data_IF_908457267768
#
_entry.id   IF_908457267768
#
_cell.length_a   1.000
_cell.length_b   1.000
_cell.length_c   1.000
_cell.angle_alpha   90.00
_cell.angle_beta   90.00
_cell.angle_gamma   90.00
#
_symmetry.space_group_name_H-M   'P 1'
#
loop_
_entity.id
_entity.type
_entity.pdbx_description
1 polymer ?
#
# COMPACT_ATOMS: atom_id res chain seq x y z
N UNK A 1 -51.36 22.98 -41.28
CA UNK A 1 -51.67 21.92 -40.53
C UNK A 1 -50.32 21.00 -39.79
N UNK A 2 -49.61 20.47 -40.73
CA UNK A 2 -48.72 19.47 -41.41
C UNK A 2 -47.37 20.23 -39.83
N UNK A 3 -46.65 21.35 -39.91
CA UNK A 3 -45.82 21.47 -38.86
C UNK A 3 -46.07 22.05 -37.62
N UNK A 4 -47.26 22.04 -37.18
CA UNK A 4 -47.52 21.74 -35.62
C UNK A 4 -47.00 20.06 -35.61
N UNK A 5 -47.70 19.51 -36.01
CA UNK A 5 -47.33 17.67 -35.90
C UNK A 5 -46.16 17.20 -35.82
N UNK A 6 -44.97 18.15 -37.06
CA UNK A 6 -43.75 17.99 -36.87
C UNK A 6 -43.35 18.08 -35.07
N UNK A 7 -43.33 19.70 -34.75
CA UNK A 7 -42.80 20.14 -33.73
C UNK A 7 -42.90 19.18 -32.70
N UNK A 8 -44.77 18.98 -32.32
CA UNK A 8 -45.15 17.95 -31.54
C UNK A 8 -44.38 16.54 -31.48
N UNK A 9 -44.22 15.80 -32.36
CA UNK A 9 -43.60 14.82 -32.67
C UNK A 9 -42.17 14.96 -32.12
N UNK A 10 -41.13 15.94 -32.85
CA UNK A 10 -39.69 16.30 -31.81
C UNK A 10 -39.93 16.67 -30.95
N UNK A 11 -40.82 17.61 -29.99
CA UNK A 11 -40.81 18.01 -28.56
C UNK A 11 -41.14 16.26 -27.71
N UNK A 12 -41.93 15.47 -28.40
CA UNK A 12 -42.04 14.36 -28.08
C UNK A 12 -40.68 12.94 -27.66
N UNK A 13 -40.23 13.57 -29.06
CA UNK A 13 -39.14 12.22 -29.09
C UNK A 13 -37.72 12.93 -28.19
N UNK A 14 -37.94 14.42 -28.12
CA UNK A 14 -36.33 14.89 -26.94
C UNK A 14 -37.09 14.70 -25.76
N UNK A 15 -37.93 14.74 -25.20
CA UNK A 15 -38.60 14.56 -23.49
C UNK A 15 -38.74 12.70 -23.41
N UNK A 16 -39.05 12.00 -24.53
CA UNK A 16 -38.73 10.80 -24.32
C UNK A 16 -37.13 10.35 -24.23
N UNK A 17 -36.08 11.03 -25.00
CA UNK A 17 -34.79 11.12 -24.89
C UNK A 17 -33.77 11.61 -23.34
N UNK A 18 -35.06 12.66 -22.86
CA UNK A 18 -34.36 13.52 -21.60
C UNK A 18 -34.57 12.34 -20.48
N UNK A 19 -36.03 11.42 -20.20
CA UNK A 19 -36.40 10.94 -19.43
C UNK A 19 -35.44 9.34 -19.85
N UNK A 20 -34.89 8.85 -20.76
CA UNK A 20 -34.10 7.82 -20.78
C UNK A 20 -32.84 8.38 -20.46
N UNK A 21 -32.26 9.07 -20.41
CA UNK A 21 -30.76 10.02 -19.97
C UNK A 21 -30.93 10.25 -18.10
N UNK A 22 -32.19 10.60 -17.86
CA UNK A 22 -32.64 11.05 -16.58
C UNK A 22 -32.66 9.65 -16.17
N UNK A 23 -33.84 8.67 -16.13
CA UNK A 23 -33.60 7.37 -15.72
C UNK A 23 -32.39 6.55 -15.74
N UNK A 24 -31.50 6.36 -17.07
CA UNK A 24 -30.20 5.61 -16.80
C UNK A 24 -29.40 6.93 -15.69
N UNK A 25 -28.65 7.84 -15.37
CA UNK A 25 -28.92 8.36 -14.68
C UNK A 25 -28.90 8.13 -13.16
N UNK A 26 -30.48 8.23 -12.81
CA UNK A 26 -30.69 7.63 -11.35
C UNK A 26 -30.39 6.29 -11.50
N UNK A 27 -30.16 5.02 -12.04
CA UNK A 27 -29.81 4.10 -12.33
C UNK A 27 -28.06 3.93 -12.03
N UNK A 28 -27.37 4.46 -12.31
CA UNK A 28 -26.01 4.51 -12.19
C UNK A 28 -26.13 5.11 -10.66
N UNK A 29 -26.50 6.63 -10.02
CA UNK A 29 -26.35 6.79 -9.28
C UNK A 29 -26.83 5.63 -7.93
N UNK A 30 -27.61 5.37 -8.35
CA UNK A 30 -28.10 4.23 -7.23
C UNK A 30 -27.18 2.96 -6.79
N UNK A 31 -26.73 2.65 -7.93
CA UNK A 31 -25.33 1.79 -8.34
C UNK A 31 -24.19 2.05 -6.86
N UNK A 32 -23.81 3.90 -7.38
CA UNK A 32 -22.83 4.48 -6.70
C UNK A 32 -23.31 4.31 -5.26
N UNK A 33 -24.23 4.53 -5.01
CA UNK A 33 -24.76 4.99 -3.66
C UNK A 33 -25.04 3.81 -2.81
N UNK A 34 -25.31 2.91 -3.19
CA UNK A 34 -25.21 1.19 -2.91
C UNK A 34 -23.45 0.84 -2.15
N UNK A 35 -22.56 0.91 -3.17
CA UNK A 35 -21.29 0.61 -3.03
C UNK A 35 -20.63 1.57 -2.30
N UNK A 36 -20.90 3.09 -1.99
CA UNK A 36 -20.31 3.52 -0.51
C UNK A 36 -21.59 3.42 0.47
N UNK A 37 -22.63 2.35 0.78
CA UNK A 37 -23.03 2.43 1.83
C UNK A 37 -22.04 0.98 2.46
N UNK A 38 -21.75 -0.08 1.00
CA UNK A 38 -20.75 -0.98 1.66
C UNK A 38 -19.61 -0.55 2.46
N UNK A 39 -19.40 0.86 1.52
CA UNK A 39 -17.83 0.83 2.10
C UNK A 39 -17.99 2.12 3.68
N UNK A 40 -18.80 2.52 3.86
CA UNK A 40 -19.20 3.09 4.88
C UNK A 40 -19.57 2.05 6.31
N UNK A 41 -19.91 0.71 5.93
CA UNK A 41 -20.20 0.04 6.64
C UNK A 41 -19.35 -0.88 7.25
N UNK A 42 -17.71 -1.16 6.56
CA UNK A 42 -16.58 -1.38 6.56
C UNK A 42 -15.69 -0.54 7.37
N UNK A 43 -15.84 0.68 6.75
CA UNK A 43 -15.53 1.70 7.65
C UNK A 43 -16.17 1.79 9.47
N UNK A 44 -17.25 1.43 9.38
CA UNK A 44 -17.83 1.28 10.89
C UNK A 44 -17.52 0.44 11.39
N UNK A 45 -16.69 -0.46 11.15
CA UNK A 45 -16.11 -2.01 11.48
C UNK A 45 -16.97 -2.91 11.36
N UNK A 46 -17.69 -3.26 10.62
CA UNK A 46 -19.26 -4.12 10.05
C UNK A 46 -18.79 -4.64 9.24
N UNK A 47 -18.04 -6.54 8.93
CA UNK A 47 -17.70 -7.27 7.56
C UNK A 47 -18.80 -6.99 6.64
N UNK A 48 -18.44 -7.52 5.68
CA UNK A 48 -19.68 -7.49 4.53
C UNK A 48 -19.67 -8.86 4.01
N UNK A 49 -20.76 -9.58 3.89
CA UNK A 49 -21.09 -10.70 3.35
C UNK A 49 -20.47 -11.17 1.87
N UNK A 50 -19.57 -12.23 1.71
CA UNK A 50 -19.12 -12.52 0.50
C UNK A 50 -19.69 -12.69 -0.68
N UNK A 51 -20.93 -13.10 -0.88
CA UNK A 51 -22.07 -13.16 -1.65
C UNK A 51 -22.09 -11.66 -2.33
N UNK A 52 -22.35 -10.78 -1.27
CA UNK A 52 -22.20 -8.89 -1.75
C UNK A 52 -21.14 -8.75 -2.45
N UNK A 53 -19.90 -9.11 -2.13
CA UNK A 53 -18.45 -8.44 -2.76
C UNK A 53 -18.02 -9.61 -4.58
N UNK A 54 -18.58 -10.85 -4.37
CA UNK A 54 -18.37 -11.31 -6.02
C UNK A 54 -19.29 -10.84 -7.27
N UNK A 55 -19.49 -9.05 -7.01
CA UNK A 55 -19.98 -8.68 -8.35
C UNK A 55 -19.50 -7.05 -7.83
N UNK A 56 -19.16 -6.98 -6.51
CA UNK A 56 -18.87 -5.46 -5.93
C UNK A 56 -17.79 -4.86 -6.72
N UNK A 57 -18.26 -3.55 -6.61
CA UNK A 57 -16.63 -2.85 -7.48
C UNK A 57 -15.41 -3.09 -6.59
N UNK A 58 -14.32 -3.22 -7.48
CA UNK A 58 -12.92 -3.47 -6.58
C UNK A 58 -12.29 -2.65 -5.93
N UNK A 59 -12.82 -1.20 -5.97
CA UNK A 59 -13.02 -0.37 -4.56
C UNK A 59 -13.38 -0.77 -3.17
N UNK A 60 -14.84 -1.56 -2.86
CA UNK A 60 -15.71 -2.01 -2.34
C UNK A 60 -14.30 -3.18 -1.69
N UNK A 61 -13.92 -4.46 -2.53
CA UNK A 61 -13.03 -5.64 -2.14
C UNK A 61 -12.09 -4.66 -1.25
N UNK A 62 -11.29 -3.75 -1.49
CA UNK A 62 -9.83 -2.45 -1.35
C UNK A 62 -10.64 -2.59 -0.07
N UNK A 63 -11.98 -1.98 0.49
CA UNK A 63 -12.29 -1.31 1.53
C UNK A 63 -12.43 -2.63 2.92
N UNK A 64 -12.72 -4.07 2.28
CA UNK A 64 -12.65 -4.97 2.71
C UNK A 64 -10.91 -5.43 3.14
N UNK A 65 -10.18 -5.34 2.46
CA UNK A 65 -9.35 -5.74 2.38
C UNK A 65 -8.36 -5.22 4.11
N UNK A 66 -8.99 -3.40 3.97
CA UNK A 66 -8.50 -2.57 4.65
C UNK A 66 -9.28 -3.18 6.40
N UNK A 67 -10.58 -3.23 5.96
CA UNK A 67 -11.25 -3.86 7.22
C UNK A 67 -10.45 -5.17 7.92
N UNK A 68 -10.32 -6.23 7.07
CA UNK A 68 -9.56 -7.33 7.36
C UNK A 68 -8.59 -7.33 7.68
N UNK A 69 -7.67 -6.60 7.93
CA UNK A 69 -6.51 -6.11 8.46
C UNK A 69 -6.47 -5.85 9.58
N UNK A 70 -7.49 -4.35 9.53
CA UNK A 70 -7.47 -4.12 11.21
C UNK A 70 -8.36 -5.07 11.76
N UNK A 71 -9.06 -6.01 11.75
CA UNK A 71 -9.55 -6.61 12.11
C UNK A 71 -8.74 -8.44 12.58
N UNK A 72 -7.29 -8.23 12.24
CA UNK A 72 -6.36 -8.99 12.62
C UNK A 72 -6.30 -10.68 11.73
N UNK A 73 -7.17 -10.27 10.79
CA UNK A 73 -7.63 -11.09 9.61
C UNK A 73 -6.48 -11.27 8.40
N UNK A 74 -5.39 -11.23 8.53
CA UNK A 74 -4.28 -10.89 7.82
C UNK A 74 -4.29 -11.74 6.48
N UNK A 75 -4.77 -13.47 6.57
CA UNK A 75 -4.84 -14.03 5.40
C UNK A 75 -5.48 -13.71 4.70
N UNK A 76 -6.98 -13.92 5.42
CA UNK A 76 -8.42 -12.43 4.13
C UNK A 76 -7.73 -11.27 3.69
N UNK A 77 -7.13 -11.02 4.28
CA UNK A 77 -6.60 -9.28 3.67
C UNK A 77 -5.65 -9.72 2.46
N UNK A 78 -4.56 -10.28 2.81
CA UNK A 78 -3.61 -10.72 1.53
C UNK A 78 -4.18 -11.45 0.34
N UNK A 79 -5.33 -12.59 0.64
CA UNK A 79 -5.84 -13.28 -0.38
C UNK A 79 -6.72 -12.35 -1.36
N UNK A 80 -7.37 -11.38 -0.67
CA UNK A 80 -8.18 -10.13 -1.23
C UNK A 80 -7.06 -9.09 -1.81
N UNK A 81 -6.12 -8.28 -1.60
CA UNK A 81 -5.43 -8.01 -2.00
C UNK A 81 -4.61 -8.48 -3.47
N UNK A 82 -4.02 -9.76 -3.05
CA UNK A 82 -3.18 -10.62 -4.08
C UNK A 82 -4.23 -10.41 -5.62
N UNK A 83 -5.68 -10.34 -5.16
CA UNK A 83 -6.72 -10.76 -6.18
C UNK A 83 -6.78 -9.49 -6.64
N UNK A 84 -7.10 -8.50 -6.05
CA UNK A 84 -7.20 -7.31 -6.56
C UNK A 84 -5.96 -6.36 -7.52
N UNK A 85 -4.53 -7.07 -7.26
CA UNK A 85 -3.31 -6.40 -7.90
C UNK A 85 -3.61 -7.50 -9.24
N UNK A 86 -4.28 -8.35 -9.44
CA UNK A 86 -4.52 -9.12 -10.93
C UNK A 86 -5.31 -8.64 -11.27
N UNK A 87 -6.45 -8.36 -11.17
CA UNK A 87 -7.76 -7.79 -11.61
C UNK A 87 -8.35 -6.50 -11.79
N UNK A 88 -7.46 -5.64 -10.97
CA UNK A 88 -8.08 -4.24 -10.66
C UNK A 88 -7.75 -3.30 -12.19
N UNK A 89 -7.85 -1.83 -12.15
CA UNK A 89 -7.46 -0.74 -12.92
C UNK A 89 -6.22 -0.49 -12.14
N UNK A 90 -5.35 0.31 -13.01
CA UNK A 90 -3.89 0.42 -12.70
C UNK A 90 -3.98 1.29 -11.20
N UNK A 91 -4.50 2.25 -11.34
CA UNK A 91 -4.97 3.26 -10.34
C UNK A 91 -5.27 2.21 -8.87
N UNK A 92 -6.83 1.52 -8.94
CA UNK A 92 -6.47 0.90 -7.91
C UNK A 92 -5.45 0.23 -7.74
N UNK A 93 -4.59 -0.53 -8.26
CA UNK A 93 -2.91 -1.71 -8.24
C UNK A 93 -2.35 -0.87 -7.19
N UNK A 94 -2.37 0.38 -7.21
CA UNK A 94 -1.10 1.45 -6.90
C UNK A 94 -1.69 1.38 -5.19
N UNK A 95 -3.19 1.46 -4.77
CA UNK A 95 -3.66 1.40 -3.99
C UNK A 95 -3.66 -0.06 -2.90
N UNK A 96 -3.77 -1.20 -3.19
CA UNK A 96 -3.41 -2.52 -3.40
C UNK A 96 -2.10 -2.84 -2.80
N UNK A 97 -1.26 -2.17 -3.45
CA UNK A 97 0.20 -2.56 -3.23
C UNK A 97 0.11 -1.70 -1.80
N UNK A 98 0.05 -0.42 -1.89
CA UNK A 98 0.07 0.34 -0.79
C UNK A 98 -0.49 -0.45 0.14
N UNK A 99 -1.65 -0.90 0.73
CA UNK A 99 -2.41 -1.38 1.13
C UNK A 99 -1.94 -3.22 2.32
N UNK A 100 -1.41 -4.03 0.94
CA UNK A 100 -0.04 -4.54 0.89
C UNK A 100 0.84 -4.56 1.87
N UNK A 101 1.28 -2.96 1.67
CA UNK A 101 2.54 -2.40 2.20
C UNK A 101 1.93 -2.55 3.86
N UNK A 102 0.84 -2.01 4.29
CA UNK A 102 0.53 -1.82 5.26
C UNK A 102 0.16 -2.96 5.93
N UNK A 103 -0.06 -3.86 5.32
CA UNK A 103 -0.60 -5.25 5.83
C UNK A 103 0.35 -5.82 6.64
N UNK A 104 1.79 -6.16 6.07
CA UNK A 104 2.97 -6.72 6.38
C UNK A 104 3.96 -5.90 7.19
N UNK A 105 3.33 -4.42 7.25
CA UNK A 105 4.12 -3.62 8.66
C UNK A 105 2.93 -3.67 9.58
N UNK A 106 1.95 -3.75 9.78
CA UNK A 106 0.86 -4.38 11.16
C UNK A 106 1.68 -5.64 11.39
N UNK A 107 1.51 -6.47 10.59
CA UNK A 107 2.06 -7.88 11.32
C UNK A 107 3.46 -7.75 11.82
N UNK A 108 4.33 -7.18 11.11
CA UNK A 108 5.83 -6.90 11.28
C UNK A 108 5.99 -5.96 13.34
N UNK A 109 4.98 -5.01 13.00
CA UNK A 109 4.89 -4.50 14.27
C UNK A 109 4.24 -5.52 15.63
N UNK A 110 3.20 -6.24 15.44
CA UNK A 110 2.93 -7.19 16.38
C UNK A 110 4.19 -8.58 16.41
N UNK A 111 4.63 -8.47 15.33
CA UNK A 111 6.07 -9.70 16.00
C UNK A 111 7.28 -8.89 16.58
N UNK A 112 7.30 -7.85 16.68
CA UNK A 112 8.47 -6.82 17.17
C UNK A 112 7.39 -6.68 18.97
N UNK A 113 6.08 -6.52 18.88
CA UNK A 113 5.91 -6.10 20.33
C UNK A 113 5.85 -7.62 20.98
N UNK A 114 6.13 -8.64 20.23
CA UNK A 114 6.03 -10.22 21.26
C UNK A 114 7.77 -10.31 21.03
N UNK A 115 8.80 -9.88 20.55
CA UNK A 115 9.98 -9.51 20.55
C UNK A 115 11.09 -10.42 19.73
N UNK A 116 9.85 -11.02 18.69
CA UNK A 116 10.26 -12.03 17.71
C UNK A 116 10.82 -11.62 16.23
N UNK A 117 12.01 -10.25 16.13
CA UNK A 117 12.92 -10.04 15.48
C UNK A 117 12.61 -10.55 14.42
N UNK A 118 13.19 -11.79 14.61
CA UNK A 118 13.65 -12.64 13.22
C UNK A 118 11.98 -12.46 12.18
N UNK A 119 11.41 -13.27 12.92
CA UNK A 119 9.85 -13.34 12.51
C UNK A 119 9.40 -11.24 11.32
N UNK A 120 9.81 -11.00 12.31
CA UNK A 120 9.49 -9.11 11.89
C UNK A 120 10.41 -8.98 10.37
N UNK A 121 11.60 -8.78 10.65
CA UNK A 121 12.36 -8.68 9.65
C UNK A 121 12.16 -8.72 8.31
N UNK A 122 11.67 -10.40 7.98
CA UNK A 122 11.14 -10.44 6.83
C UNK A 122 9.76 -9.35 6.15
N UNK A 123 9.01 -9.60 7.04
CA UNK A 123 7.85 -8.33 6.99
C UNK A 123 8.09 -6.65 6.68
N UNK A 124 8.93 -6.66 7.85
CA UNK A 124 9.56 -5.07 6.96
C UNK A 124 9.99 -4.64 5.70
N UNK A 125 10.99 -5.86 5.15
CA UNK A 125 11.10 -5.96 3.64
C UNK A 125 10.14 -5.84 2.55
N UNK A 126 9.11 -6.90 3.05
CA UNK A 126 7.94 -7.00 2.09
C UNK A 126 6.85 -5.60 2.15
N UNK A 127 6.89 -5.37 3.17
CA UNK A 127 6.42 -3.73 3.41
C UNK A 127 6.69 -2.60 2.72
N UNK A 128 8.38 -2.43 2.39
CA UNK A 128 9.35 -1.90 1.97
C UNK A 128 8.86 -1.59 0.43
N UNK A 129 9.25 -3.18 0.17
CA UNK A 129 8.97 -3.53 -1.31
C UNK A 129 7.56 -2.84 -1.60
N UNK A 130 6.68 -3.66 -1.44
CA UNK A 130 5.28 -3.40 -1.65
C UNK A 130 4.98 -1.86 -1.56
N UNK A 131 5.35 -0.84 -0.69
CA UNK A 131 5.48 0.79 -0.69
C UNK A 131 6.09 1.24 -1.83
N UNK A 132 7.63 0.88 -2.12
CA UNK A 132 8.05 1.40 -3.54
C UNK A 132 7.46 0.57 -4.77
N UNK A 133 7.07 -0.62 -4.73
CA UNK A 133 6.14 -0.98 -5.89
C UNK A 133 4.62 0.18 -6.13
N UNK A 134 4.24 0.59 -4.87
CA UNK A 134 3.19 1.59 -5.13
C UNK A 134 3.61 3.05 -5.71
N UNK A 135 4.51 3.08 -5.33
CA UNK A 135 5.36 4.51 -5.37
C UNK A 135 5.90 4.52 -6.97
N UNK A 136 6.12 3.31 -7.43
CA UNK A 136 6.80 2.80 -8.94
C UNK A 136 5.59 3.46 -10.58
N UNK A 137 3.76 3.33 -9.64
CA UNK A 137 2.85 3.21 -9.79
C UNK A 137 2.33 4.56 -9.60
N UNK A 138 2.00 5.40 -8.97
CA UNK A 138 1.95 6.37 -8.55
C UNK A 138 3.45 7.67 -7.63
N UNK A 139 3.69 7.98 -8.42
CA UNK A 139 5.08 8.76 -7.50
C UNK A 139 4.39 9.37 -6.81
N UNK A 140 3.12 10.41 -7.09
CA UNK A 140 2.96 11.10 -6.24
C UNK A 140 2.10 10.94 -4.96
N UNK A 141 2.08 9.66 -4.61
CA UNK A 141 1.13 8.84 -3.84
C UNK A 141 1.94 8.97 -2.03
N UNK A 142 1.25 10.18 -2.04
CA UNK A 142 2.30 10.74 -0.45
C UNK A 142 2.40 10.40 0.68
N UNK A 143 1.06 9.05 0.94
CA UNK A 143 0.95 8.10 2.06
C UNK A 143 1.97 6.96 2.21
N UNK A 144 2.24 6.72 1.14
CA UNK A 144 3.18 5.42 0.83
C UNK A 144 4.75 5.98 0.85
N UNK A 145 5.37 7.07 0.34
CA UNK A 145 6.33 7.94 0.84
C UNK A 145 6.37 8.15 2.38
N UNK A 146 5.60 8.69 3.16
CA UNK A 146 5.47 8.45 4.43
C UNK A 146 5.45 7.01 5.12
N UNK A 147 4.84 6.06 4.83
CA UNK A 147 4.24 4.99 5.35
C UNK A 147 5.94 3.88 4.57
N UNK A 148 6.45 4.24 3.83
CA UNK A 148 7.56 4.07 3.65
C UNK A 148 9.25 3.98 4.19
N UNK A 149 9.13 5.51 4.77
CA UNK A 149 10.54 6.20 5.52
C UNK A 149 10.07 5.77 7.20
N UNK A 150 8.71 5.36 7.59
CA UNK A 150 8.32 4.43 8.91
C UNK A 150 8.92 3.31 8.83
N UNK A 151 8.75 2.78 7.87
CA UNK A 151 9.57 1.13 7.35
C UNK A 151 10.53 1.24 7.66
N UNK A 152 11.41 2.22 6.79
CA UNK A 152 13.02 2.36 7.16
C UNK A 152 13.95 2.45 7.82
N UNK A 153 12.88 3.15 9.02
CA UNK A 153 13.84 3.43 10.65
C UNK A 153 13.04 2.18 11.34
N UNK A 154 11.91 1.57 11.16
CA UNK A 154 11.60 0.57 12.13
C UNK A 154 12.92 -0.33 11.50
N UNK A 155 13.50 -1.03 10.59
CA UNK A 155 14.22 -1.90 10.62
C UNK A 155 15.38 -1.55 9.05
N UNK A 156 17.08 -0.52 9.89
CA UNK A 156 17.51 0.13 8.64
C UNK A 156 18.16 -0.76 8.22
N UNK A 157 18.41 -0.45 7.28
CA UNK A 157 19.24 -1.27 5.34
C UNK A 157 20.43 -1.07 6.06
N UNK A 158 21.20 -1.85 7.20
CA UNK A 158 22.82 -1.52 7.38
C UNK A 158 23.29 -2.30 5.45
N UNK A 159 23.77 -0.78 4.75
CA UNK A 159 24.48 -1.15 3.84
C UNK A 159 25.71 -2.01 4.76
N UNK A 160 25.82 -2.68 4.26
CA UNK A 160 27.02 -3.42 4.25
C UNK A 160 28.73 -3.05 3.56
N UNK A 161 28.85 -1.88 4.31
CA UNK A 161 30.46 -1.87 3.66
C UNK A 161 30.94 -3.27 3.43
N UNK A 162 31.44 -3.14 2.15
CA UNK A 162 32.09 -4.36 1.68
C UNK A 162 33.44 -3.93 1.63
N UNK A 163 33.53 -3.95 3.20
CA UNK A 163 35.17 -4.37 3.82
C UNK A 163 35.49 -5.60 2.67
N UNK A 164 36.15 -5.00 1.83
CA UNK A 164 36.55 -6.04 0.92
C UNK A 164 37.44 -6.85 1.10
N UNK A 165 37.34 -8.21 1.19
CA UNK A 165 38.31 -9.10 1.71
C UNK A 165 40.07 -8.84 1.77
N UNK A 166 40.28 -8.63 2.80
CA UNK A 166 41.37 -8.86 3.56
C UNK A 166 41.24 -10.23 4.35
N UNK A 167 41.58 -11.02 3.08
CA UNK A 167 41.94 -12.74 3.91
C UNK A 167 43.06 -12.30 5.31
N UNK A 168 42.42 -13.15 6.42
CA UNK A 168 43.10 -13.00 7.40
C UNK A 168 44.11 -14.06 7.48
N UNK A 169 45.59 -13.58 7.31
CA UNK A 169 46.77 -14.01 7.81
C UNK A 169 47.20 -13.84 8.44
N UNK A 170 47.07 -14.51 9.31
CA UNK A 170 47.18 -14.89 10.86
C UNK A 170 48.46 -15.11 11.48
N UNK A 171 49.07 -13.81 10.85
CA UNK A 171 50.88 -14.28 11.41
C UNK A 171 51.21 -12.63 11.36
N UNK A 172 50.61 -11.57 12.39
CA UNK A 172 51.51 -10.70 12.75
C UNK A 172 51.17 -10.45 14.71
N UNK A 173 51.89 -11.09 15.40
CA UNK A 173 52.02 -10.52 16.99
C UNK A 173 52.56 -9.86 17.22
N UNK A 174 51.82 -8.72 17.82
CA UNK A 174 52.66 -7.85 19.16
C UNK A 174 54.16 -7.10 18.15
N UNK A 175 54.61 -6.13 17.99
CA UNK A 175 55.16 -5.29 18.78
C UNK A 175 54.69 -4.00 19.05
N UNK A 176 54.74 -4.04 20.04
CA UNK A 176 54.42 -2.78 21.06
C UNK A 176 55.49 -1.28 20.77
N UNK A 177 54.74 -0.27 21.11
CA UNK A 177 55.26 1.39 21.52
C UNK A 177 56.38 1.27 20.83
N UNK A 178 57.14 2.04 19.87
CA UNK A 178 58.37 3.00 20.33
C UNK A 178 58.92 3.54 18.78
N UNK A 179 58.17 4.99 18.98
CA UNK A 179 59.29 6.07 18.01
C UNK A 179 58.24 6.97 18.20
N UNK A 180 58.10 7.56 19.52
CA UNK A 180 58.07 8.74 20.27
C UNK A 180 59.55 9.91 19.97
N UNK A 181 59.76 10.71 19.14
CA UNK A 181 60.94 11.12 19.43
C UNK A 181 61.45 12.23 20.25
N UNK A 182 62.08 11.82 20.76
CA UNK A 182 62.52 12.97 21.92
C UNK A 182 63.09 14.28 21.51
N UNK A 183 62.36 14.88 23.00
CA UNK A 183 62.90 16.26 23.47
C UNK A 183 64.39 16.25 23.68
N UNK A 184 64.79 17.25 22.80
CA UNK A 184 66.34 17.74 23.57
C UNK A 184 66.36 18.38 24.90
N UNK A 185 67.01 18.47 25.70
CA UNK A 185 67.27 18.72 26.94
C UNK A 185 69.08 19.48 26.99
N UNK A 186 68.30 21.22 26.86
CA UNK A 186 69.94 22.06 26.73
C UNK A 186 71.05 21.69 27.82
N UNK A 187 71.97 22.19 27.87
CA UNK A 187 72.86 21.94 28.53
C UNK A 187 73.70 23.48 28.40
N UNK A 188 73.93 23.71 29.82
CA UNK A 188 75.94 24.10 29.31
C UNK A 188 76.66 23.29 29.77
#
# INVERSE_FOLDING_TARGET
>A
MLIRRIKHGFWWTALAAALLVALSQAWLWAGIAGQNRLIRQLLAGRDVAVEDLAHADPAVRLARAVYLRQAGRYDDALATLNLLLQQAPAVLRAQARYNLGNLYLAQAQEKLGQGSVDSATPLVALAKQAYRAALGADPGFWDAKYNLEVAMRLLPEMDRIDSGNQEDDGSQKAELWTTLPGFPRGLP
#
